data_IF_721167647667
#
_entry.id   IF_721167647667
#
_cell.length_a   1.000
_cell.length_b   1.000
_cell.length_c   1.000
_cell.angle_alpha   90.00
_cell.angle_beta   90.00
_cell.angle_gamma   90.00
#
_symmetry.space_group_name_H-M   'P 1'
#
loop_
_entity.id
_entity.type
_entity.pdbx_description
1 polymer ?
#
# COMPACT_ATOMS: atom_id res chain seq x y z
N UNK A 1 11.13 -31.75 16.33
CA UNK A 1 9.77 -30.77 16.40
C UNK A 1 10.00 -29.77 15.26
N UNK A 2 8.72 -29.94 13.98
CA UNK A 2 8.66 -29.39 12.89
C UNK A 2 8.23 -28.03 13.24
N UNK A 3 8.68 -26.99 12.69
CA UNK A 3 8.70 -25.96 12.70
C UNK A 3 6.83 -25.94 11.93
N UNK A 4 6.20 -25.39 12.59
CA UNK A 4 4.96 -24.97 11.49
C UNK A 4 5.32 -24.50 9.71
N UNK A 5 5.30 -24.99 8.81
CA UNK A 5 5.35 -24.66 7.75
C UNK A 5 4.07 -23.18 7.75
N UNK A 6 4.28 -22.15 8.22
CA UNK A 6 3.36 -20.99 8.70
C UNK A 6 2.63 -20.78 7.03
N UNK A 7 1.48 -21.15 7.14
CA UNK A 7 0.73 -21.37 5.61
C UNK A 7 0.61 -20.08 4.83
N UNK A 8 1.05 -19.94 3.62
CA UNK A 8 0.97 -18.94 2.65
C UNK A 8 -0.05 -19.52 1.97
N UNK A 9 -1.21 -18.16 1.70
CA UNK A 9 -2.09 -18.55 1.03
C UNK A 9 -1.35 -18.33 0.07
N UNK A 10 -1.87 -19.17 -1.28
CA UNK A 10 -1.27 -19.04 -2.61
C UNK A 10 -2.01 -18.19 -3.44
N UNK A 11 -2.59 -17.38 -3.14
CA UNK A 11 -3.70 -16.09 -3.76
C UNK A 11 -3.40 -14.86 -2.81
N UNK A 12 -3.34 -13.81 -3.60
CA UNK A 12 -3.19 -12.60 -2.87
C UNK A 12 -4.84 -11.65 -2.54
N UNK A 13 -5.62 -11.44 -1.14
CA UNK A 13 -6.83 -11.36 -1.21
C UNK A 13 -6.53 -10.11 0.03
N UNK A 14 -7.11 -9.03 -0.23
CA UNK A 14 -6.89 -7.73 -0.27
C UNK A 14 -7.51 -7.15 1.38
N UNK A 15 -8.37 -8.74 1.98
CA UNK A 15 -9.64 -8.67 2.84
C UNK A 15 -9.01 -8.99 3.70
N UNK A 16 -8.35 -9.99 4.01
CA UNK A 16 -7.25 -10.65 4.80
C UNK A 16 -6.05 -9.98 5.02
N UNK A 17 -5.92 -9.50 4.30
CA UNK A 17 -4.30 -8.52 5.12
C UNK A 17 -5.47 -6.91 5.78
N UNK A 18 -6.67 -7.06 5.36
CA UNK A 18 -6.98 -5.83 5.86
C UNK A 18 -7.15 -5.96 7.75
N UNK A 19 -8.00 -7.31 7.71
CA UNK A 19 -8.28 -8.25 8.66
C UNK A 19 -7.34 -8.70 9.32
N UNK A 20 -6.13 -9.15 9.05
CA UNK A 20 -4.78 -8.95 9.95
C UNK A 20 -3.87 -8.05 10.08
N UNK A 21 -4.01 -6.57 9.22
CA UNK A 21 -2.96 -5.59 9.77
C UNK A 21 -3.96 -4.43 9.73
N UNK A 22 -5.40 -4.30 9.68
CA UNK A 22 -6.30 -3.38 9.93
C UNK A 22 -6.05 -2.43 11.23
N UNK A 23 -5.76 -3.36 12.30
CA UNK A 23 -5.73 -2.38 13.60
C UNK A 23 -4.46 -1.39 13.92
N UNK A 24 -3.06 -2.44 13.24
CA UNK A 24 -1.89 -1.44 12.75
C UNK A 24 -2.27 0.12 11.97
N UNK A 25 -2.43 -0.56 10.59
CA UNK A 25 -2.58 0.43 9.54
C UNK A 25 -3.39 1.20 9.93
N UNK A 26 -4.69 1.02 10.44
CA UNK A 26 -5.58 2.28 11.02
C UNK A 26 -5.24 3.16 11.89
N UNK A 27 -4.30 2.99 13.09
CA UNK A 27 -3.46 3.10 13.82
C UNK A 27 -2.10 4.23 13.13
N UNK A 28 -1.96 3.58 12.36
CA UNK A 28 -0.56 4.65 11.45
C UNK A 28 -1.12 5.58 10.56
N UNK A 29 -2.32 5.35 10.38
CA UNK A 29 -2.74 6.11 9.26
C UNK A 29 -4.27 6.73 9.03
N UNK A 30 -4.70 7.27 10.31
CA UNK A 30 -5.90 7.59 10.85
C UNK A 30 -6.41 9.05 9.82
N UNK A 31 -5.50 9.81 9.28
CA UNK A 31 -6.34 10.80 8.31
C UNK A 31 -6.06 9.84 6.67
N UNK A 32 -6.07 8.77 6.81
CA UNK A 32 -6.71 8.40 5.40
C UNK A 32 -8.00 7.66 6.05
N UNK A 33 -8.46 6.95 7.04
CA UNK A 33 -9.55 6.40 7.61
C UNK A 33 -10.33 7.59 7.67
N UNK A 34 -10.15 8.51 8.04
CA UNK A 34 -11.20 9.73 8.22
C UNK A 34 -11.55 10.20 6.63
N UNK A 35 -10.73 9.99 5.88
CA UNK A 35 -11.20 10.39 4.49
C UNK A 35 -11.95 9.27 3.74
N UNK A 36 -12.59 8.75 4.68
CA UNK A 36 -13.44 7.18 4.27
C UNK A 36 -14.90 7.99 4.53
N UNK A 37 -15.25 8.88 5.21
CA UNK A 37 -16.89 9.59 5.32
C UNK A 37 -16.97 10.80 3.96
N UNK A 38 -16.53 11.22 3.02
CA UNK A 38 -16.75 12.21 2.00
C UNK A 38 -16.39 11.53 0.70
N UNK A 39 -15.94 12.22 -0.02
CA UNK A 39 -15.99 11.95 -2.17
C UNK A 39 -14.31 11.29 -2.31
N UNK A 40 -14.69 10.37 -3.49
CA UNK A 40 -13.31 9.74 -4.15
C UNK A 40 -12.29 11.25 -4.46
N UNK A 41 -13.00 12.29 -4.70
CA UNK A 41 -11.86 13.39 -5.24
C UNK A 41 -10.83 13.91 -4.01
N UNK A 42 -11.89 14.03 -2.68
CA UNK A 42 -11.38 14.59 -0.93
C UNK A 42 -10.36 12.91 -0.58
N UNK A 43 -10.93 11.91 -0.66
CA UNK A 43 -9.48 10.17 -0.70
C UNK A 43 -8.61 10.89 -1.32
N UNK A 44 -8.54 10.86 -2.80
CA UNK A 44 -7.12 11.26 -3.55
C UNK A 44 -6.29 11.84 -3.19
N UNK A 45 -7.17 13.35 -2.53
CA UNK A 45 -6.20 14.43 -2.03
C UNK A 45 -5.55 14.28 -0.73
N UNK A 46 -6.03 12.85 0.02
CA UNK A 46 -5.58 12.83 1.22
C UNK A 46 -4.12 11.82 0.91
N UNK A 47 -4.87 10.38 -0.22
CA UNK A 47 -3.77 9.70 -0.01
C UNK A 47 -2.56 10.23 -0.95
N UNK A 48 -2.66 11.41 -1.46
CA UNK A 48 -1.58 12.19 -1.98
C UNK A 48 -0.81 13.19 -1.02
N UNK A 49 -1.69 13.77 -0.18
CA UNK A 49 -1.04 14.36 0.79
C UNK A 49 0.35 13.53 1.76
N UNK A 50 -0.63 12.15 2.00
CA UNK A 50 -0.11 11.21 3.06
C UNK A 50 1.26 10.75 2.86
N UNK A 51 1.30 10.56 1.44
CA UNK A 51 2.37 10.01 0.80
C UNK A 51 3.39 10.89 0.20
N UNK A 52 3.13 12.24 0.29
CA UNK A 52 4.25 13.39 -0.01
C UNK A 52 4.37 13.76 1.00
N UNK A 53 3.65 14.14 1.99
CA UNK A 53 4.08 14.91 3.04
C UNK A 53 5.35 13.96 4.09
N UNK A 54 5.06 12.81 4.20
CA UNK A 54 6.14 12.39 4.45
C UNK A 54 7.66 12.32 4.36
N UNK A 55 7.89 12.69 3.06
CA UNK A 55 9.34 13.19 2.16
C UNK A 55 9.16 14.86 1.88
N UNK A 56 8.29 15.69 2.03
CA UNK A 56 8.66 17.48 2.18
C UNK A 56 9.56 17.92 3.17
N UNK A 57 10.89 17.33 2.83
CA UNK A 57 11.49 18.20 3.72
C UNK A 57 11.70 19.79 3.56
N UNK A 58 11.05 20.51 4.25
CA UNK A 58 11.40 21.65 4.39
C UNK A 58 11.48 22.63 3.27
N UNK A 59 10.59 22.45 2.15
CA UNK A 59 10.41 23.43 0.98
C UNK A 59 9.40 24.44 1.38
N UNK A 60 10.15 25.44 2.16
CA UNK A 60 8.69 26.69 2.33
C UNK A 60 8.48 26.97 0.83
N UNK A 61 9.25 26.64 -0.02
CA UNK A 61 8.29 27.19 -1.87
C UNK A 61 7.65 26.17 -2.42
N UNK A 62 7.46 25.08 -2.05
CA UNK A 62 6.95 23.54 -2.42
C UNK A 62 5.26 24.11 -2.60
N UNK A 63 4.97 24.42 -3.64
CA UNK A 63 3.57 24.45 -3.46
C UNK A 63 2.60 23.18 -2.79
N UNK A 64 2.54 23.43 -1.74
CA UNK A 64 1.79 22.50 -0.80
C UNK A 64 0.18 23.29 -1.90
N UNK A 65 -0.07 23.09 -2.61
CA UNK A 65 -1.41 22.48 -3.65
C UNK A 65 -2.55 22.47 -2.80
N UNK A 66 -2.84 23.16 -2.23
CA UNK A 66 -4.36 23.51 -1.54
C UNK A 66 -5.33 23.84 -2.56
N UNK A 67 -4.88 23.02 -4.04
CA UNK A 67 -6.09 23.49 -4.91
C UNK A 67 -7.14 22.53 -4.66
N UNK A 68 -9.01 22.66 -4.55
CA UNK A 68 -9.75 22.31 -4.65
C UNK A 68 -9.47 20.50 -5.06
N UNK A 69 -9.77 19.80 -4.63
CA UNK A 69 -9.97 18.05 -4.80
C UNK A 69 -9.85 18.09 -6.25
N UNK A 70 -9.06 17.39 -7.28
CA UNK A 70 -9.96 17.17 -8.39
C UNK A 70 -10.59 16.01 -8.42
N UNK A 71 -11.68 16.21 -9.51
CA UNK A 71 -12.48 15.62 -9.49
C UNK A 71 -12.42 14.35 -10.36
N UNK A 72 -12.79 13.14 -9.49
CA UNK A 72 -12.72 11.71 -9.26
C UNK A 72 -13.96 11.65 -10.06
N UNK A 73 -14.61 10.91 -11.62
CA UNK A 73 -15.69 10.07 -12.02
C UNK A 73 -15.48 9.01 -12.25
N UNK A 74 -16.76 7.70 -12.19
CA UNK A 74 -16.81 6.34 -12.18
C UNK A 74 -17.60 5.93 -13.05
N UNK A 75 -17.04 4.78 -14.35
CA UNK A 75 -18.16 4.35 -14.60
C UNK A 75 -18.50 3.14 -14.15
N UNK A 76 -19.77 2.38 -14.22
CA UNK A 76 -20.56 1.39 -13.31
C UNK A 76 -19.93 0.92 -12.37
N UNK A 77 -19.07 1.87 -11.80
CA UNK A 77 -19.02 0.97 -10.14
C UNK A 77 -19.39 1.48 -8.84
N UNK A 78 -19.64 1.32 -7.67
CA UNK A 78 -20.72 1.94 -6.59
C UNK A 78 -19.53 3.48 -6.75
N UNK A 79 -20.67 4.43 -6.63
CA UNK A 79 -20.70 5.94 -6.51
C UNK A 79 -19.99 6.47 -5.41
N UNK A 80 -19.90 5.22 -4.43
CA UNK A 80 -19.72 5.65 -2.69
C UNK A 80 -18.53 5.13 -2.57
N UNK A 81 -17.76 5.48 -2.40
CA UNK A 81 -16.24 5.24 -1.60
C UNK A 81 -15.93 3.84 -0.57
N UNK A 82 -16.99 4.24 0.40
CA UNK A 82 -16.94 2.92 1.36
C UNK A 82 -17.27 1.49 0.52
N UNK A 83 -18.25 1.45 -0.43
CA UNK A 83 -18.70 0.56 -1.01
C UNK A 83 -17.36 -0.32 -1.76
N UNK A 84 -16.66 0.79 -2.52
CA UNK A 84 -15.69 0.55 -3.13
C UNK A 84 -14.54 0.41 -2.68
N UNK A 85 -14.16 0.88 -1.33
CA UNK A 85 -13.05 0.25 -0.27
C UNK A 85 -13.29 -1.43 0.11
N UNK A 86 -14.73 -1.49 0.55
CA UNK A 86 -15.05 -2.76 1.37
C UNK A 86 -15.10 -3.91 -0.16
N UNK A 87 -15.41 -3.18 -1.33
CA UNK A 87 -15.14 -3.85 -2.56
C UNK A 87 -13.94 -4.63 -3.19
N UNK A 88 -13.11 -3.86 -2.83
CA UNK A 88 -11.42 -3.79 -3.37
C UNK A 88 -10.24 -3.88 -2.28
N UNK A 89 -10.44 -3.05 -1.37
CA UNK A 89 -9.13 -2.48 -0.44
C UNK A 89 -8.92 -1.62 -0.38
N UNK A 90 -8.18 -1.23 0.29
CA UNK A 90 -7.57 0.20 0.34
C UNK A 90 -6.07 -0.18 -0.51
N UNK A 91 -5.34 -1.04 -0.88
CA UNK A 91 -4.17 -1.13 -1.67
C UNK A 91 -4.29 -0.78 -3.27
N UNK A 92 -5.10 -1.64 -3.52
CA UNK A 92 -6.41 -1.69 -4.87
C UNK A 92 -6.67 -0.08 -5.46
N UNK A 93 -7.68 0.40 -4.41
CA UNK A 93 -8.08 1.75 -4.48
C UNK A 93 -6.61 2.76 -4.09
N UNK A 94 -5.86 3.05 -3.37
CA UNK A 94 -4.38 3.67 -3.44
C UNK A 94 -4.19 3.92 -5.31
N UNK A 95 -3.63 2.68 -5.30
CA UNK A 95 -2.84 2.99 -6.82
C UNK A 95 -3.77 3.37 -8.12
N UNK A 96 -5.22 2.83 -7.50
CA UNK A 96 -6.01 3.40 -8.88
C UNK A 96 -6.22 5.01 -8.73
N UNK A 97 -6.54 5.38 -7.47
CA UNK A 97 -6.64 6.90 -7.33
C UNK A 97 -5.09 7.76 -7.63
N UNK A 98 -4.21 7.37 -7.89
CA UNK A 98 -2.86 7.60 -7.71
C UNK A 98 -1.58 7.53 -8.87
N UNK A 99 -1.75 6.56 -9.93
CA UNK A 99 -1.07 5.96 -10.57
C UNK A 99 -0.97 6.38 -12.14
N UNK A 100 -2.70 7.06 -12.62
CA UNK A 100 -2.58 7.28 -14.06
C UNK A 100 -2.70 8.52 -14.43
N UNK A 101 -2.61 9.54 -13.56
CA UNK A 101 -2.61 11.05 -13.82
C UNK A 101 -2.38 11.57 -12.71
N UNK A 102 -1.56 13.01 -12.37
CA UNK A 102 -1.21 13.71 -11.36
C UNK A 102 -2.31 14.26 -10.46
N UNK A 103 -2.27 14.28 -9.27
CA UNK A 103 -3.24 14.27 -8.60
C UNK A 103 -4.24 15.61 -8.72
N UNK A 104 -3.57 16.59 -9.67
CA UNK A 104 -4.03 17.82 -9.69
C UNK A 104 -5.17 17.90 -10.85
N UNK A 105 -5.16 16.76 -11.87
CA UNK A 105 -5.73 16.68 -12.78
C UNK A 105 -6.58 15.48 -12.50
N UNK A 106 -8.23 15.93 -13.20
CA UNK A 106 -9.05 15.57 -13.06
C UNK A 106 -9.03 13.44 -13.52
N UNK A 107 -9.69 12.55 -12.72
CA UNK A 107 -9.35 11.13 -13.07
C UNK A 107 -10.99 10.80 -13.24
N UNK A 108 -10.98 10.02 -13.94
CA UNK A 108 -11.36 8.77 -14.60
C UNK A 108 -11.66 7.35 -14.88
N UNK A 109 -12.32 6.64 -13.18
CA UNK A 109 -12.03 5.31 -12.63
C UNK A 109 -12.88 4.04 -13.46
N UNK A 110 -12.30 3.69 -13.73
CA UNK A 110 -12.77 2.42 -14.48
C UNK A 110 -12.73 1.16 -13.76
N UNK A 111 -13.48 0.29 -14.13
CA UNK A 111 -13.66 -0.97 -13.41
C UNK A 111 -12.05 -2.00 -14.08
N UNK A 112 -11.47 -1.56 -15.15
CA UNK A 112 -10.63 -2.32 -15.60
C UNK A 112 -9.26 -1.92 -15.22
N UNK A 113 -9.48 -0.34 -14.91
CA UNK A 113 -8.28 -0.12 -14.19
C UNK A 113 -8.07 -0.71 -12.53
N UNK A 114 -8.57 -0.77 -11.85
CA UNK A 114 -9.30 -2.07 -10.63
C UNK A 114 -8.66 -3.23 -10.96
N UNK A 115 -9.04 -4.02 -12.11
CA UNK A 115 -9.27 -5.37 -12.13
C UNK A 115 -7.42 -5.22 -12.34
N UNK A 116 -6.64 -4.28 -13.25
CA UNK A 116 -5.09 -4.31 -13.27
C UNK A 116 -4.43 -3.49 -12.47
N UNK A 117 -4.44 -3.29 -11.47
CA UNK A 117 -4.07 -3.01 -9.66
C UNK A 117 -3.99 -4.64 -9.28
N UNK A 118 -5.31 -5.33 -9.30
CA UNK A 118 -5.10 -6.31 -8.26
C UNK A 118 -4.38 -7.26 -9.16
N UNK A 119 -4.72 -7.69 -10.23
CA UNK A 119 -3.87 -8.81 -11.37
C UNK A 119 -2.19 -7.84 -11.04
N UNK A 120 -2.00 -7.12 -11.06
CA UNK A 120 0.13 -6.40 -10.59
C UNK A 120 0.23 -7.00 -8.99
N UNK A 121 -0.73 -6.77 -7.71
CA UNK A 121 -0.53 -6.79 -6.73
C UNK A 121 -0.42 -8.29 -6.37
N UNK A 122 -1.26 -8.87 -7.31
CA UNK A 122 -1.13 -10.41 -7.50
C UNK A 122 0.06 -11.30 -7.75
N UNK A 123 0.83 -10.71 -8.61
CA UNK A 123 1.97 -10.71 -9.29
C UNK A 123 3.27 -10.37 -8.49
N UNK A 124 2.73 -9.41 -7.63
CA UNK A 124 3.77 -8.88 -6.29
C UNK A 124 3.93 -10.40 -5.51
N UNK A 125 2.82 -10.36 -4.58
CA UNK A 125 2.30 -11.32 -3.91
C UNK A 125 2.81 -12.62 -4.03
N UNK A 126 2.81 -13.45 -5.32
CA UNK A 126 3.19 -14.36 -5.79
C UNK A 126 4.56 -14.30 -6.29
N UNK A 127 5.31 -13.39 -6.21
CA UNK A 127 7.14 -13.27 -6.17
C UNK A 127 7.88 -12.75 -5.23
N UNK A 128 6.99 -12.10 -4.29
CA UNK A 128 7.77 -11.94 -2.84
C UNK A 128 7.31 -12.90 -1.86
N UNK A 129 5.79 -13.46 -1.81
CA UNK A 129 5.54 -14.01 -0.24
C UNK A 129 6.28 -15.29 -0.34
N UNK A 130 7.26 -15.99 -1.58
CA UNK A 130 7.56 -17.35 -1.62
C UNK A 130 9.34 -17.02 -1.19
N UNK A 131 9.76 -15.20 -1.32
CA UNK A 131 11.27 -15.34 -0.62
C UNK A 131 11.72 -15.51 0.26
N UNK A 132 12.86 -15.72 0.93
CA UNK A 132 13.70 -16.43 1.76
C UNK A 132 13.56 -15.10 2.87
N UNK A 133 13.86 -14.76 4.18
CA UNK A 133 13.98 -13.75 4.79
C UNK A 133 15.30 -13.15 4.53
N UNK A 134 15.46 -12.18 4.33
CA UNK A 134 16.70 -11.77 4.45
C UNK A 134 16.87 -10.37 4.77
N UNK A 135 18.48 -10.42 5.34
CA UNK A 135 18.71 -9.33 6.75
C UNK A 135 19.72 -8.01 5.22
N UNK A 136 19.44 -8.08 4.66
CA UNK A 136 20.36 -7.00 3.14
C UNK A 136 19.65 -6.38 3.75
N UNK A 137 20.97 -5.36 4.06
CA UNK A 137 20.06 -3.43 3.83
C UNK A 137 19.09 -2.81 2.28
N UNK A 138 18.41 -1.82 2.75
CA UNK A 138 17.58 -1.88 1.48
C UNK A 138 18.61 -0.69 0.91
N UNK A 139 18.62 -1.22 -0.80
CA UNK A 139 19.53 0.17 -1.56
C UNK A 139 19.37 1.41 -1.41
N UNK A 140 20.23 2.34 -0.66
CA UNK A 140 19.77 3.79 -0.68
C UNK A 140 19.34 4.50 -2.09
N UNK A 141 18.46 5.41 -1.68
CA UNK A 141 17.91 5.84 -2.54
C UNK A 141 17.29 5.27 -4.08
N UNK A 142 15.69 5.35 -3.44
CA UNK A 142 14.71 5.11 -4.53
C UNK A 142 14.30 6.24 -5.11
N UNK A 143 14.28 6.05 -7.04
CA UNK A 143 13.72 7.06 -7.63
C UNK A 143 11.93 7.38 -7.26
N UNK A 144 11.31 5.96 -6.87
CA UNK A 144 10.18 6.19 -5.94
C UNK A 144 10.67 7.85 -5.06
N UNK A 145 11.12 7.92 -3.79
CA UNK A 145 10.93 8.78 -3.07
C UNK A 145 11.91 9.87 -3.55
N UNK A 146 12.60 10.17 -4.99
CA UNK A 146 12.98 11.54 -5.90
C UNK A 146 11.63 11.96 -6.29
N UNK A 147 11.07 10.72 -6.92
CA UNK A 147 9.24 11.41 -7.06
C UNK A 147 8.51 12.27 -6.40
N UNK A 148 8.35 11.46 -5.38
CA UNK A 148 7.72 11.15 -4.36
C UNK A 148 7.97 12.96 -3.46
N UNK A 149 9.29 13.20 -3.32
CA UNK A 149 9.95 14.70 -2.96
C UNK A 149 9.21 15.44 -4.04
N UNK A 150 9.59 15.11 -5.27
CA UNK A 150 8.61 15.98 -6.08
C UNK A 150 7.46 16.74 -6.04
N UNK A 151 6.89 15.76 -4.96
CA UNK A 151 5.35 15.81 -5.54
C UNK A 151 4.43 15.03 -6.66
N UNK A 152 5.26 14.22 -7.31
CA UNK A 152 4.64 13.49 -8.77
C UNK A 152 4.36 11.85 -7.74
N UNK A 153 3.33 11.87 -7.39
CA UNK A 153 3.08 10.35 -7.00
C UNK A 153 2.42 9.30 -8.12
N UNK A 154 2.33 9.66 -9.49
CA UNK A 154 2.04 9.24 -10.67
C UNK A 154 3.08 8.09 -10.94
N UNK A 155 3.98 9.46 -11.27
CA UNK A 155 5.62 8.78 -11.69
C UNK A 155 6.06 8.12 -10.57
N UNK A 156 5.86 8.57 -9.16
CA UNK A 156 6.57 7.31 -8.17
C UNK A 156 6.53 5.82 -8.49
N UNK A 157 5.06 5.89 -8.62
CA UNK A 157 4.04 4.15 -8.81
C UNK A 157 4.76 3.87 -10.20
N UNK A 158 4.98 5.05 -11.07
CA UNK A 158 5.26 4.12 -12.17
C UNK A 158 6.93 3.29 -11.85
N UNK A 159 7.76 4.22 -11.58
CA UNK A 159 9.13 3.86 -11.09
C UNK A 159 9.12 2.48 -10.30
N UNK A 160 7.93 2.59 -9.46
CA UNK A 160 7.68 1.61 -8.27
C UNK A 160 7.75 0.35 -9.01
N UNK A 161 6.84 0.36 -10.36
CA UNK A 161 6.79 -0.62 -11.12
C UNK A 161 7.90 -1.02 -12.11
N UNK A 162 8.30 -0.31 -12.30
CA UNK A 162 9.92 -0.45 -12.46
C UNK A 162 10.68 -1.17 -11.68
N UNK A 163 10.78 -0.69 -11.09
CA UNK A 163 11.48 -1.29 -9.64
C UNK A 163 11.25 -2.75 -9.54
N UNK A 164 9.95 -2.91 -9.29
CA UNK A 164 9.81 -4.50 -9.36
C UNK A 164 9.84 -5.24 -10.62
N UNK A 165 10.14 -4.68 -11.70
CA UNK A 165 10.57 -5.52 -13.12
C UNK A 165 11.88 -5.72 -12.51
N UNK A 166 12.84 -5.15 -12.38
CA UNK A 166 13.93 -5.12 -12.02
C UNK A 166 14.44 -6.16 -10.90
N UNK A 167 13.36 -6.02 -9.55
CA UNK A 167 13.88 -7.06 -8.59
C UNK A 167 13.58 -8.58 -9.31
N UNK A 168 12.27 -8.55 -10.24
CA UNK A 168 12.29 -9.86 -10.80
C UNK A 168 13.61 -10.14 -11.99
N UNK A 169 14.50 -9.13 -12.47
CA UNK A 169 15.46 -9.73 -13.11
C UNK A 169 16.58 -9.89 -12.30
N UNK A 170 16.92 -9.54 -11.15
CA UNK A 170 17.82 -9.59 -10.00
C UNK A 170 17.81 -10.31 -8.54
N UNK A 171 16.94 -12.11 -9.16
CA UNK A 171 16.33 -12.61 -7.92
C UNK A 171 17.44 -12.56 -6.97
N UNK A 172 18.53 -12.62 -7.09
CA UNK A 172 19.63 -12.70 -5.98
C UNK A 172 19.95 -11.41 -5.33
N UNK A 173 19.48 -10.12 -5.46
CA UNK A 173 19.69 -9.20 -5.21
C UNK A 173 18.48 -8.91 -3.98
N UNK A 174 18.90 -9.29 -2.59
CA UNK A 174 18.27 -8.77 -1.92
C UNK A 174 17.58 -7.26 -1.25
N UNK A 175 18.64 -6.81 -1.46
CA UNK A 175 18.73 -5.59 -1.09
C UNK A 175 17.96 -4.72 -1.84
N UNK A 176 17.70 -4.83 -2.95
CA UNK A 176 16.56 -4.27 -4.03
C UNK A 176 15.25 -4.61 -4.07
N UNK A 177 15.22 -6.39 -3.00
CA UNK A 177 13.71 -6.62 -2.81
C UNK A 177 13.22 -5.49 -1.70
N UNK A 178 13.99 -5.63 -1.09
CA UNK A 178 13.84 -4.61 0.58
C UNK A 178 13.16 -3.01 -0.21
N UNK A 179 14.00 -2.80 -0.60
CA UNK A 179 14.00 -1.27 -1.43
C UNK A 179 12.91 -1.27 -1.99
N UNK A 180 12.20 -2.52 -2.81
CA UNK A 180 11.16 -2.33 -3.55
C UNK A 180 9.75 -2.47 -2.57
N UNK A 181 9.89 -3.16 -1.07
CA UNK A 181 8.71 -3.42 -0.85
C UNK A 181 8.88 -2.33 0.50
N UNK A 182 9.81 -1.54 1.12
CA UNK A 182 9.74 -0.68 1.24
C UNK A 182 9.07 0.84 0.92
N UNK A 183 9.36 0.58 -0.98
CA UNK A 183 8.73 1.63 -1.66
C UNK A 183 7.01 1.25 -1.24
N UNK A 184 6.95 0.11 -1.93
CA UNK A 184 5.19 -0.41 -1.59
C UNK A 184 4.75 -0.02 -0.60
N UNK A 185 5.08 -0.13 0.02
CA UNK A 185 4.65 0.06 1.72
C UNK A 185 3.69 1.19 1.91
N UNK A 186 4.63 2.48 0.78
CA UNK A 186 4.34 3.90 1.04
C UNK A 186 2.63 4.32 0.36
N UNK A 187 2.65 3.00 -0.47
CA UNK A 187 1.33 2.98 -1.64
C UNK A 187 0.43 1.66 -1.00
N UNK A 188 0.65 0.53 -0.71
CA UNK A 188 0.16 -0.44 -0.30
C UNK A 188 0.37 -0.88 0.64
N UNK A 189 -0.02 -0.26 1.87
CA UNK A 189 0.45 -0.66 3.69
C UNK A 189 0.07 -1.88 3.91
N UNK A 190 -1.04 -2.68 3.04
CA UNK A 190 -1.46 -3.63 3.65
C UNK A 190 -0.32 -5.05 3.08
N UNK A 191 -0.47 -5.02 1.70
CA UNK A 191 0.00 -6.02 1.16
C UNK A 191 1.81 -5.75 1.34
N UNK A 192 2.25 -4.34 1.45
CA UNK A 192 3.65 -3.74 1.55
C UNK A 192 4.09 -4.64 3.33
N UNK A 193 3.57 -4.26 4.39
CA UNK A 193 3.26 -4.42 5.59
C UNK A 193 3.47 -6.00 5.73
N UNK A 194 2.73 -6.80 4.80
CA UNK A 194 2.87 -8.50 5.22
C UNK A 194 4.24 -8.83 4.38
N UNK A 195 4.38 -8.51 3.51
CA UNK A 195 5.90 -8.72 2.93
C UNK A 195 7.00 -8.49 3.36
N UNK A 196 6.67 -7.13 3.71
CA UNK A 196 8.19 -6.59 4.92
C UNK A 196 7.96 -7.70 6.06
N UNK A 197 6.59 -7.87 6.92
CA UNK A 197 6.59 -8.95 8.11
C UNK A 197 7.73 -9.94 8.31
N UNK A 198 7.16 -11.05 6.89
CA UNK A 198 7.42 -11.88 6.26
C UNK A 198 9.02 -12.01 5.92
N UNK A 199 9.90 -11.15 5.44
CA UNK A 199 11.10 -10.78 5.44
C UNK A 199 11.57 -10.53 6.48
N UNK A 200 11.53 -10.08 8.01
CA UNK A 200 11.86 -10.24 9.37
C UNK A 200 12.12 -8.46 9.39
N UNK A 201 11.56 -7.86 8.60
CA UNK A 201 11.64 -6.30 8.36
C UNK A 201 11.00 -5.19 9.66
N UNK A 202 9.87 -6.17 10.04
CA UNK A 202 8.47 -5.57 10.79
C UNK A 202 8.72 -7.05 12.26
N UNK A 203 8.92 -6.20 13.15
CA UNK A 203 8.78 -6.91 14.29
C UNK A 203 7.19 -6.85 14.93
N UNK A 204 5.78 -7.82 14.47
CA UNK A 204 4.63 -7.55 14.34
C UNK A 204 4.34 -8.89 14.06
N UNK A 205 3.96 -9.38 15.33
CA UNK A 205 3.50 -10.86 14.91
C UNK A 205 1.95 -10.68 14.81
N UNK A 206 1.35 -10.63 13.37
CA UNK A 206 -0.46 -10.95 13.55
C UNK A 206 -0.78 -11.98 14.43
N UNK A 207 -0.24 -13.27 14.49
CA UNK A 207 -1.00 -14.59 14.63
C UNK A 207 -0.52 -15.15 16.30
N UNK A 208 0.03 -14.21 16.74
CA UNK A 208 0.50 -14.34 18.58
C UNK A 208 -0.75 -13.46 19.32
N UNK A 209 -2.13 -12.72 18.64
CA UNK A 209 -2.93 -11.60 19.38
C UNK A 209 -4.29 -11.83 18.54
N UNK A 210 -4.40 -12.93 17.81
CA UNK A 210 -5.51 -13.83 17.25
C UNK A 210 -6.32 -14.49 18.65
N UNK A 211 -5.31 -14.79 19.49
CA UNK A 211 -5.30 -15.51 21.01
C UNK A 211 -5.99 -14.53 21.86
N UNK A 212 -5.63 -13.43 22.13
CA UNK A 212 -6.00 -12.71 23.28
C UNK A 212 -7.56 -12.35 23.17
N UNK A 213 -8.20 -12.56 22.66
CA UNK A 213 -9.46 -12.45 22.53
C UNK A 213 -10.54 -13.41 23.47
N UNK A 214 -9.74 -14.02 24.06
CA UNK A 214 -10.22 -15.66 24.56
C UNK A 214 -9.78 -15.61 26.10
N UNK A 215 -9.62 -14.71 26.71
CA UNK A 215 -9.57 -15.08 28.51
C UNK A 215 -9.61 -13.71 28.65
N UNK A 216 -11.02 -13.71 29.08
CA UNK A 216 -11.79 -12.91 30.22
C UNK A 216 -13.27 -12.97 30.75
N UNK A 217 -13.18 -14.42 31.13
CA UNK A 217 -14.21 -15.42 31.52
C UNK A 217 -14.13 -15.24 33.09
N UNK A 218 -14.34 -15.09 33.99
CA UNK A 218 -14.62 -15.10 35.41
C UNK A 218 -14.61 -16.15 36.07
N UNK A 219 -13.56 -16.55 37.30
CA UNK A 219 -14.25 -17.31 38.07
C UNK A 219 -14.12 -16.51 39.51
N UNK A 220 -15.19 -16.61 40.16
CA UNK A 220 -15.42 -15.79 41.18
C UNK A 220 -14.93 -16.51 42.39
#
# INVERSE_FOLDING_TARGET
>A
MSKDTDYISPEYNPHSLQRDWGFLICEQHPEIIEAFSGSLSDLRARLHESSVGKFAQNDANAPLTAGAPAKVTTDGLAANRSSLYDEVGLDILTLALLSDVPAHRSLHLTQNSLIGHWRWLRDVWRYCARHPQCDAPPHPHSTVTTALQSGKNNLAIAHLRDLFKKVQQAPNDAGLCISFLSSLSLFCPFIGTELLWRQGWIDHDPVSRSRTTGIRGTIE
#
